data_IF_704191331028
#
_entry.id   IF_704191331028
#
_cell.length_a   1.000
_cell.length_b   1.000
_cell.length_c   1.000
_cell.angle_alpha   90.00
_cell.angle_beta   90.00
_cell.angle_gamma   90.00
#
_symmetry.space_group_name_H-M   'P 1'
#
loop_
_entity.id
_entity.type
_entity.pdbx_description
1 polymer ?
#
# COMPACT_ATOMS: atom_id res chain seq x y z
N UNK A 1 -6.10 -30.12 -51.96
CA UNK A 1 -6.19 -30.02 -50.53
C UNK A 1 -7.49 -30.87 -50.07
N UNK A 2 -9.18 -30.41 -50.52
CA UNK A 2 -10.01 -30.64 -49.96
C UNK A 2 -10.58 -32.37 -50.94
N UNK A 3 -9.84 -32.79 -52.31
CA UNK A 3 -10.17 -33.24 -52.83
C UNK A 3 -9.52 -34.46 -52.38
N UNK A 4 -7.96 -34.30 -51.26
CA UNK A 4 -7.67 -35.89 -50.87
C UNK A 4 -8.25 -35.97 -49.60
N UNK A 5 -8.85 -34.77 -48.69
CA UNK A 5 -9.70 -35.37 -47.15
C UNK A 5 -10.69 -36.10 -47.98
N UNK A 6 -11.41 -35.51 -49.00
CA UNK A 6 -12.56 -36.33 -49.36
C UNK A 6 -12.06 -38.10 -49.91
N UNK A 7 -11.02 -38.32 -50.04
CA UNK A 7 -10.45 -39.20 -50.97
C UNK A 7 -10.70 -40.18 -49.31
N UNK A 8 -9.76 -39.18 -48.15
CA UNK A 8 -9.46 -39.79 -47.11
C UNK A 8 -10.59 -40.10 -46.41
N UNK A 9 -11.90 -39.89 -46.08
CA UNK A 9 -12.93 -39.84 -45.60
C UNK A 9 -13.93 -41.02 -46.32
N UNK A 10 -13.42 -41.10 -47.43
CA UNK A 10 -13.93 -42.12 -48.49
C UNK A 10 -13.39 -43.63 -47.98
N UNK A 11 -12.13 -43.54 -48.01
CA UNK A 11 -11.27 -44.67 -47.51
C UNK A 11 -11.53 -45.17 -46.12
N UNK A 12 -11.92 -44.12 -45.15
CA UNK A 12 -12.14 -44.06 -43.60
C UNK A 12 -13.69 -44.93 -43.73
N UNK A 13 -14.55 -44.92 -44.45
CA UNK A 13 -15.82 -44.73 -44.46
C UNK A 13 -16.18 -46.83 -44.86
N UNK A 14 -15.31 -46.87 -46.00
CA UNK A 14 -15.07 -48.08 -46.47
C UNK A 14 -14.43 -48.90 -45.66
N UNK A 15 -13.38 -48.80 -44.55
CA UNK A 15 -12.82 -49.39 -43.33
C UNK A 15 -13.58 -49.89 -42.49
N UNK A 16 -14.45 -48.87 -42.16
CA UNK A 16 -15.66 -48.99 -41.05
C UNK A 16 -16.32 -49.83 -41.49
N UNK A 17 -16.91 -49.90 -42.92
CA UNK A 17 -17.80 -50.47 -43.33
C UNK A 17 -19.31 -49.87 -43.79
N UNK A 18 -18.99 -48.34 -43.39
CA UNK A 18 -20.21 -47.34 -44.07
C UNK A 18 -20.27 -47.08 -45.17
N UNK A 19 -21.51 -46.55 -45.39
CA UNK A 19 -21.78 -46.32 -46.80
C UNK A 19 -20.71 -44.89 -47.31
N UNK A 20 -20.51 -44.83 -48.91
CA UNK A 20 -19.09 -44.26 -48.87
C UNK A 20 -20.28 -43.09 -48.94
N UNK A 21 -19.73 -41.62 -48.46
CA UNK A 21 -20.18 -40.16 -48.20
C UNK A 21 -20.24 -39.05 -49.47
N UNK A 22 -21.26 -38.93 -49.94
CA UNK A 22 -21.75 -38.11 -50.86
C UNK A 22 -20.21 -36.71 -51.15
N UNK A 23 -20.06 -36.13 -51.94
CA UNK A 23 -19.56 -34.96 -51.72
C UNK A 23 -20.32 -33.82 -51.05
N UNK A 24 -21.70 -33.63 -51.38
CA UNK A 24 -22.56 -32.38 -50.70
C UNK A 24 -22.54 -32.48 -49.05
N UNK A 25 -22.74 -34.42 -48.93
CA UNK A 25 -22.45 -34.10 -47.40
C UNK A 25 -21.32 -34.22 -46.78
N UNK A 26 -19.80 -34.69 -47.42
CA UNK A 26 -18.90 -34.09 -46.82
C UNK A 26 -18.70 -32.73 -46.36
N UNK A 27 -19.15 -31.99 -47.24
CA UNK A 27 -18.95 -30.55 -47.48
C UNK A 27 -19.94 -29.87 -46.39
N UNK A 28 -20.88 -30.58 -45.85
CA UNK A 28 -22.00 -29.65 -45.02
C UNK A 28 -21.30 -29.98 -43.53
N UNK A 29 -21.06 -31.82 -43.24
CA UNK A 29 -19.94 -32.07 -42.45
C UNK A 29 -19.11 -31.37 -41.91
N UNK A 30 -18.22 -31.02 -43.09
CA UNK A 30 -16.50 -30.11 -42.78
C UNK A 30 -16.97 -28.71 -42.34
N UNK A 31 -17.97 -28.64 -42.85
CA UNK A 31 -18.50 -26.97 -42.36
C UNK A 31 -19.34 -27.01 -40.78
N UNK A 32 -19.78 -27.89 -40.83
CA UNK A 32 -20.79 -28.00 -39.29
C UNK A 32 -19.80 -28.68 -37.98
N UNK A 33 -18.32 -29.37 -38.95
CA UNK A 33 -17.29 -29.10 -37.70
C UNK A 33 -16.44 -28.17 -37.64
N UNK A 34 -16.12 -27.62 -38.49
CA UNK A 34 -15.27 -26.14 -38.16
C UNK A 34 -16.40 -25.35 -37.43
N UNK A 35 -17.54 -24.95 -37.58
CA UNK A 35 -18.30 -23.95 -37.13
C UNK A 35 -18.56 -24.70 -35.61
N UNK A 36 -18.41 -25.90 -35.52
CA UNK A 36 -18.29 -26.25 -33.61
C UNK A 36 -16.85 -26.11 -33.06
N UNK A 37 -15.86 -26.09 -34.27
CA UNK A 37 -14.38 -25.76 -33.58
C UNK A 37 -14.15 -24.77 -33.33
N UNK A 38 -14.82 -23.65 -34.49
CA UNK A 38 -14.51 -22.34 -33.63
C UNK A 38 -15.74 -21.69 -32.88
N UNK A 39 -16.24 -22.78 -32.42
CA UNK A 39 -17.21 -21.80 -31.33
C UNK A 39 -17.16 -22.34 -29.92
N UNK A 40 -16.12 -23.39 -29.87
CA UNK A 40 -15.41 -24.36 -28.75
C UNK A 40 -14.23 -23.43 -28.42
N UNK A 41 -13.36 -22.46 -29.60
CA UNK A 41 -12.49 -21.71 -29.15
C UNK A 41 -12.42 -20.83 -29.09
N UNK A 42 -13.89 -20.05 -29.08
CA UNK A 42 -14.53 -18.85 -29.01
C UNK A 42 -14.85 -19.06 -27.34
N UNK A 43 -15.83 -19.65 -27.63
CA UNK A 43 -16.09 -20.11 -25.88
C UNK A 43 -14.81 -20.33 -24.78
N UNK A 44 -13.26 -20.82 -25.29
CA UNK A 44 -12.62 -21.29 -24.45
C UNK A 44 -11.69 -19.90 -23.83
N UNK A 45 -11.60 -18.79 -24.91
CA UNK A 45 -11.09 -17.71 -25.08
C UNK A 45 -11.70 -16.54 -24.40
N UNK A 46 -12.75 -16.49 -24.52
CA UNK A 46 -13.96 -16.17 -23.06
C UNK A 46 -13.93 -16.08 -21.69
N UNK A 47 -13.69 -17.59 -21.84
CA UNK A 47 -13.61 -18.26 -20.14
C UNK A 47 -12.07 -17.83 -19.78
N UNK A 48 -11.32 -17.44 -20.55
CA UNK A 48 -9.71 -17.54 -20.48
C UNK A 48 -9.59 -16.24 -19.74
N UNK A 49 -10.00 -14.97 -20.47
CA UNK A 49 -10.38 -13.74 -20.12
C UNK A 49 -10.72 -13.90 -19.44
N UNK A 50 -11.72 -14.07 -18.85
CA UNK A 50 -12.48 -13.73 -17.36
C UNK A 50 -11.95 -14.20 -16.37
N UNK A 51 -11.52 -15.12 -16.48
CA UNK A 51 -10.46 -15.83 -15.47
C UNK A 51 -9.39 -14.35 -15.34
N UNK A 52 -8.87 -14.56 -16.39
CA UNK A 52 -7.36 -13.31 -16.31
C UNK A 52 -8.39 -12.13 -15.37
N UNK A 53 -9.18 -11.70 -16.24
CA UNK A 53 -9.70 -10.80 -15.66
C UNK A 53 -9.81 -10.55 -13.99
N UNK A 54 -10.34 -11.81 -13.61
CA UNK A 54 -11.03 -11.89 -11.88
C UNK A 54 -9.85 -12.21 -11.15
N UNK A 55 -8.88 -12.81 -11.67
CA UNK A 55 -7.66 -12.84 -10.88
C UNK A 55 -6.60 -11.76 -11.09
N UNK A 56 -7.10 -10.99 -11.66
CA UNK A 56 -6.07 -9.78 -11.52
C UNK A 56 -6.73 -8.99 -10.59
N UNK A 57 -8.03 -8.85 -10.48
CA UNK A 57 -8.90 -7.92 -9.68
C UNK A 57 -8.89 -8.79 -8.36
N UNK A 58 -8.76 -9.82 -7.74
CA UNK A 58 -8.55 -10.21 -6.21
C UNK A 58 -6.97 -10.13 -5.92
N UNK A 59 -6.15 -9.95 -7.13
CA UNK A 59 -4.51 -9.50 -6.41
C UNK A 59 -4.69 -8.07 -6.67
N UNK A 60 -5.63 -7.88 -6.89
CA UNK A 60 -5.62 -5.87 -6.55
C UNK A 60 -6.40 -5.61 -5.76
N UNK A 61 -7.11 -6.22 -5.22
CA UNK A 61 -7.93 -6.14 -3.97
C UNK A 61 -7.24 -6.32 -2.57
N UNK A 62 -6.42 -7.42 -2.55
CA UNK A 62 -5.84 -8.21 -1.64
C UNK A 62 -4.27 -6.99 -1.50
N UNK A 63 -3.68 -6.32 -2.64
CA UNK A 63 -2.84 -5.59 -2.10
C UNK A 63 -3.23 -4.36 -2.19
N UNK A 64 -4.48 -3.99 -1.89
CA UNK A 64 -4.88 -2.35 -1.31
C UNK A 64 -5.34 -2.56 -0.40
N UNK A 65 -5.48 -3.88 0.40
CA UNK A 65 -5.99 -4.06 1.65
C UNK A 65 -4.97 -4.24 2.44
N UNK A 66 -3.78 -4.87 2.28
CA UNK A 66 -2.58 -4.54 2.69
C UNK A 66 -1.88 -3.38 2.87
N UNK A 67 -2.12 -2.13 1.94
CA UNK A 67 -1.64 -0.86 2.01
C UNK A 67 -2.48 -0.07 3.05
N UNK A 68 -3.86 -0.55 3.02
CA UNK A 68 -4.81 0.17 3.77
C UNK A 68 -4.20 -0.05 5.27
N UNK A 69 -3.91 -1.49 5.40
CA UNK A 69 -3.64 -1.90 6.75
C UNK A 69 -2.70 -1.21 7.54
N UNK A 70 -1.77 -1.33 6.76
CA UNK A 70 -0.35 -0.71 6.95
C UNK A 70 -0.34 0.85 6.80
N UNK A 71 -0.98 1.69 6.39
CA UNK A 71 -1.28 3.04 6.72
C UNK A 71 -1.92 3.17 7.90
N UNK A 72 -3.26 2.28 8.17
CA UNK A 72 -4.01 2.58 9.42
C UNK A 72 -2.77 2.19 11.10
N UNK A 73 -2.23 1.46 11.08
CA UNK A 73 -0.73 0.55 11.79
C UNK A 73 0.15 1.87 11.78
N UNK A 74 0.45 2.17 10.76
CA UNK A 74 1.77 3.44 10.54
C UNK A 74 1.02 4.69 11.31
N UNK A 75 -0.19 5.38 11.33
CA UNK A 75 -0.91 6.20 11.87
C UNK A 75 -0.84 6.21 13.36
N UNK A 76 -1.61 4.99 13.70
CA UNK A 76 -1.14 4.89 15.28
C UNK A 76 -0.25 4.70 15.77
N UNK A 77 0.64 3.92 15.04
CA UNK A 77 2.38 4.13 15.54
C UNK A 77 2.75 5.72 15.87
N UNK A 78 2.76 6.33 14.57
CA UNK A 78 2.80 7.72 15.01
C UNK A 78 2.09 8.36 16.44
N UNK A 79 1.11 8.06 16.15
CA UNK A 79 -0.06 8.38 16.87
C UNK A 79 0.63 8.51 18.95
N UNK A 80 0.87 6.87 19.24
CA UNK A 80 2.08 6.38 19.93
C UNK A 80 3.10 6.80 20.22
N UNK A 81 3.97 7.36 19.64
CA UNK A 81 5.08 8.28 18.96
C UNK A 81 5.36 9.43 19.66
N UNK A 82 4.14 10.53 18.93
CA UNK A 82 3.81 11.61 19.69
C UNK A 82 3.30 11.97 21.24
N UNK A 83 2.43 10.83 21.45
CA UNK A 83 1.99 10.94 23.37
C UNK A 83 3.48 10.45 23.71
N UNK A 84 4.28 9.66 23.44
CA UNK A 84 5.25 8.96 24.10
C UNK A 84 6.12 10.44 24.03
N UNK A 85 6.38 11.15 22.98
CA UNK A 85 7.23 12.76 23.34
C UNK A 85 6.48 13.66 24.48
N UNK A 86 5.29 13.32 24.07
CA UNK A 86 4.56 14.25 25.54
C UNK A 86 4.57 13.77 27.04
N UNK A 87 4.57 12.68 27.18
CA UNK A 87 4.88 11.56 28.20
C UNK A 87 6.87 12.07 28.72
N UNK A 88 7.75 11.75 27.57
CA UNK A 88 8.61 12.26 27.91
C UNK A 88 9.45 14.00 27.90
N UNK A 89 8.60 14.39 27.34
CA UNK A 89 8.70 15.81 27.78
C UNK A 89 8.17 16.17 29.45
N UNK A 90 6.96 15.85 30.00
CA UNK A 90 6.71 16.07 31.42
C UNK A 90 7.71 14.91 32.19
N UNK A 91 8.21 14.23 31.68
CA UNK A 91 9.30 13.68 32.50
C UNK A 91 10.47 14.25 33.14
N UNK A 92 11.12 14.96 31.63
CA UNK A 92 11.76 15.53 32.00
C UNK A 92 11.78 17.02 32.95
N UNK A 93 10.56 17.52 32.80
CA UNK A 93 9.76 18.43 33.45
C UNK A 93 9.82 18.48 34.48
N UNK A 94 9.29 17.27 35.15
CA UNK A 94 9.03 16.51 36.49
C UNK A 94 9.78 16.46 37.33
N UNK A 95 11.31 15.33 36.37
CA UNK A 95 12.68 14.82 37.41
C UNK A 95 13.75 16.02 37.32
N UNK A 96 13.92 17.30 36.51
CA UNK A 96 14.50 18.21 36.30
C UNK A 96 14.02 19.34 37.75
N UNK A 97 12.95 19.25 37.82
CA UNK A 97 12.01 20.18 39.17
C UNK A 97 13.00 19.27 40.60
N UNK A 98 13.32 18.01 40.25
CA UNK A 98 13.73 17.58 41.40
C UNK A 98 15.48 17.33 41.73
N UNK A 99 15.57 17.90 40.35
CA UNK A 99 17.25 17.92 40.92
C UNK A 99 17.43 19.02 41.11
N UNK A 100 16.69 20.34 40.70
CA UNK A 100 17.16 21.54 41.20
C UNK A 100 16.67 21.99 42.51
N UNK A 101 15.44 20.79 43.13
CA UNK A 101 15.32 21.07 44.85
C UNK A 101 16.70 20.19 45.52
N UNK A 102 17.09 18.83 45.17
CA UNK A 102 18.29 18.47 45.53
C UNK A 102 19.45 19.07 45.55
N UNK A 103 19.66 20.17 44.95
CA UNK A 103 20.87 21.12 44.47
C UNK A 103 20.92 22.07 46.02
N UNK A 104 19.44 22.77 46.33
CA UNK A 104 19.36 23.79 47.65
C UNK A 104 19.63 23.46 48.69
N UNK A 105 19.37 22.38 49.09
CA UNK A 105 19.48 21.58 50.37
C UNK A 105 20.86 21.35 50.81
N UNK A 106 21.67 21.38 50.36
CA UNK A 106 23.24 21.21 50.12
C UNK A 106 24.20 22.27 50.82
N UNK A 107 23.35 23.35 50.48
CA UNK A 107 24.21 24.88 51.04
C UNK A 107 23.53 25.12 52.15
N UNK A 108 23.95 24.84 53.41
CA UNK A 108 23.90 24.88 54.90
C UNK A 108 25.11 24.79 55.44
N UNK A 109 26.62 25.38 54.94
CA UNK A 109 27.38 26.01 55.62
C UNK A 109 28.84 26.73 55.04
N UNK A 110 28.64 27.71 55.44
CA UNK A 110 29.69 28.79 55.79
C UNK A 110 29.67 29.65 54.30
N UNK A 111 30.17 30.69 54.42
CA UNK A 111 31.15 31.93 54.08
C UNK A 111 31.28 32.07 52.70
N UNK A 112 31.05 33.97 52.55
CA UNK A 112 31.59 34.70 51.45
C UNK A 112 31.28 34.28 49.82
N UNK A 113 30.04 35.40 49.45
CA UNK A 113 30.61 36.37 48.23
C UNK A 113 31.01 35.72 46.95
N UNK A 114 30.46 35.25 46.11
CA UNK A 114 30.14 36.09 44.68
C UNK A 114 29.21 35.67 43.47
N UNK A 115 28.33 36.43 43.46
CA UNK A 115 27.50 35.80 42.32
C UNK A 115 28.34 36.48 41.09
N UNK A 116 28.42 35.41 40.24
CA UNK A 116 28.26 35.32 39.07
C UNK A 116 27.26 34.58 38.96
N UNK A 117 26.19 34.82 38.29
CA UNK A 117 25.18 34.33 37.90
C UNK A 117 25.26 34.09 35.99
N UNK A 118 26.19 32.73 35.99
CA UNK A 118 25.98 32.03 34.65
C UNK A 118 24.79 31.01 34.80
N UNK A 119 23.86 31.40 34.90
CA UNK A 119 23.00 30.33 34.09
C UNK A 119 23.05 30.11 32.62
N UNK A 120 24.07 29.38 32.24
CA UNK A 120 24.16 28.62 31.04
C UNK A 120 22.48 27.87 30.68
N UNK A 121 21.46 28.80 30.47
CA UNK A 121 20.03 28.34 29.92
C UNK A 121 20.53 27.75 28.45
N UNK A 122 20.02 26.54 29.09
CA UNK A 122 19.75 25.71 27.63
C UNK A 122 19.45 26.32 26.54
N UNK A 123 18.99 27.17 25.71
CA UNK A 123 18.51 28.13 24.79
C UNK A 123 18.97 26.94 23.99
N UNK A 124 18.76 25.35 23.68
CA UNK A 124 18.71 25.00 21.97
C UNK A 124 17.64 24.76 21.92
N UNK A 125 16.89 26.17 21.06
CA UNK A 125 16.24 25.67 20.20
C UNK A 125 14.88 24.52 20.24
N UNK A 126 14.04 25.37 20.54
CA UNK A 126 12.25 25.59 20.06
C UNK A 126 12.72 25.79 19.05
N UNK A 127 12.50 25.08 18.21
CA UNK A 127 12.38 25.21 16.71
C UNK A 127 10.98 24.54 16.45
N UNK A 128 10.29 25.21 16.19
CA UNK A 128 9.28 24.89 15.46
C UNK A 128 8.52 23.70 15.79
N UNK A 129 7.41 23.77 16.88
CA UNK A 129 6.07 22.88 17.19
C UNK A 129 4.89 24.45 16.08
N UNK A 130 5.05 24.99 15.01
CA UNK A 130 4.34 25.05 13.79
C UNK A 130 4.42 24.08 12.72
N UNK A 131 3.42 23.01 12.82
CA UNK A 131 2.68 22.51 11.88
C UNK A 131 1.10 22.38 12.19
N UNK A 132 0.43 22.96 11.57
CA UNK A 132 -0.64 23.38 11.87
C UNK A 132 -1.54 22.06 11.43
N UNK A 133 -3.02 21.68 11.80
CA UNK A 133 -3.94 21.14 11.75
C UNK A 133 -4.41 21.51 10.08
N UNK A 134 -3.97 21.26 9.23
CA UNK A 134 -4.58 21.02 7.66
C UNK A 134 -5.54 19.23 7.88
N UNK A 135 -6.80 19.84 8.65
CA UNK A 135 -8.03 18.99 8.57
C UNK A 135 -8.60 19.71 6.77
N UNK A 136 -7.95 18.82 5.54
CA UNK A 136 -8.85 19.55 4.51
C UNK A 136 -10.38 18.55 4.34
N UNK A 137 -11.32 19.61 5.28
CA UNK A 137 -12.30 19.22 4.31
C UNK A 137 -12.53 20.63 3.53
N UNK A 138 -12.42 20.03 2.11
CA UNK A 138 -13.16 20.56 1.17
C UNK A 138 -13.59 19.98 0.10
N UNK A 139 -15.19 20.25 0.47
CA UNK A 139 -16.26 20.10 -0.42
C UNK A 139 -15.52 20.70 -1.96
N UNK A 140 -16.00 19.36 -3.04
CA UNK A 140 -15.67 19.96 -4.35
C UNK A 140 -17.14 18.91 -5.29
N UNK A 141 -18.15 19.22 -6.08
CA UNK A 141 -19.20 19.24 -5.95
C UNK A 141 -18.56 19.59 -7.95
N UNK A 142 -18.22 18.51 -8.53
CA UNK A 142 -18.03 18.87 -10.16
C UNK A 142 -18.16 17.35 -10.58
N UNK A 143 -19.61 17.42 -11.52
CA UNK A 143 -19.97 16.85 -12.68
C UNK A 143 -18.86 16.06 -13.80
N UNK A 144 -18.32 15.62 -14.15
CA UNK A 144 -17.67 15.39 -15.55
C UNK A 144 -18.10 13.77 -15.53
N UNK A 145 -18.60 13.89 -16.69
CA UNK A 145 -18.38 12.77 -17.42
C UNK A 145 -17.67 12.22 -17.85
N UNK A 146 -16.82 10.80 -17.47
CA UNK A 146 -15.34 10.45 -17.84
C UNK A 146 -15.52 9.24 -18.47
N UNK A 147 -15.55 9.04 -20.07
CA UNK A 147 -15.29 8.12 -20.80
C UNK A 147 -14.20 6.94 -20.61
N UNK A 148 -14.67 5.08 -20.20
CA UNK A 148 -13.95 4.55 -19.69
C UNK A 148 -12.28 4.19 -20.27
N UNK A 149 -11.44 4.58 -20.26
CA UNK A 149 -10.14 4.26 -20.49
C UNK A 149 -9.12 3.75 -18.96
N UNK A 150 -9.71 3.14 -18.01
CA UNK A 150 -9.06 3.22 -16.46
C UNK A 150 -7.84 2.48 -16.90
N UNK A 151 -7.23 1.77 -17.53
CA UNK A 151 -5.78 1.02 -17.01
C UNK A 151 -4.68 2.03 -16.48
N UNK A 152 -4.24 3.23 -16.83
CA UNK A 152 -3.45 3.89 -16.71
C UNK A 152 -2.80 5.01 -16.07
N UNK A 153 -4.53 4.85 -15.18
CA UNK A 153 -4.45 5.96 -13.77
C UNK A 153 -4.65 5.61 -12.65
N UNK A 154 -4.83 4.22 -12.47
CA UNK A 154 -4.85 3.45 -11.17
C UNK A 154 -3.43 3.24 -10.34
N UNK A 155 -2.42 2.78 -11.27
CA UNK A 155 -0.74 2.90 -10.87
C UNK A 155 -0.60 4.46 -10.27
N UNK A 156 -0.90 5.10 -10.49
CA UNK A 156 -0.11 6.21 -10.07
C UNK A 156 -0.68 6.79 -8.36
N UNK A 157 -2.04 6.71 -8.38
CA UNK A 157 -2.51 6.43 -7.06
C UNK A 157 -1.75 5.34 -5.62
N UNK A 158 -1.49 4.30 -6.34
CA UNK A 158 -0.76 3.81 -5.64
C UNK A 158 0.28 4.16 -5.25
N UNK A 159 1.43 4.67 -5.99
CA UNK A 159 2.75 4.95 -6.03
C UNK A 159 2.68 6.20 -5.08
N UNK A 160 1.62 7.24 -5.16
CA UNK A 160 1.68 8.11 -4.43
C UNK A 160 1.01 7.65 -3.01
N UNK A 161 0.43 6.80 -2.96
CA UNK A 161 -0.45 6.27 -0.96
C UNK A 161 1.13 5.53 -1.05
N UNK A 162 2.00 4.48 -1.67
CA UNK A 162 3.09 4.34 -1.08
C UNK A 162 4.32 4.98 -0.64
N UNK A 163 4.17 6.27 -1.69
CA UNK A 163 5.10 7.37 -0.90
C UNK A 163 4.76 8.16 0.46
N UNK A 164 3.34 8.52 0.71
CA UNK A 164 3.01 8.58 1.99
C UNK A 164 3.65 7.66 3.04
N UNK A 165 3.24 6.35 2.42
CA UNK A 165 3.44 5.25 3.99
C UNK A 165 5.09 5.46 4.14
N UNK A 166 5.86 5.37 3.03
CA UNK A 166 7.35 5.54 3.19
C UNK A 166 7.57 6.87 4.35
N UNK A 167 7.08 7.59 3.79
CA UNK A 167 7.06 9.04 4.90
C UNK A 167 7.02 9.03 6.35
N UNK A 168 5.61 8.04 6.04
CA UNK A 168 4.73 8.18 7.72
C UNK A 168 6.40 7.33 8.47
N UNK A 169 6.73 6.47 7.53
CA UNK A 169 7.54 5.10 8.30
C UNK A 169 8.71 5.66 8.68
N UNK A 170 9.43 6.42 8.22
CA UNK A 170 10.39 7.50 8.04
C UNK A 170 10.52 8.18 9.47
N UNK A 171 9.26 8.95 8.96
CA UNK A 171 9.15 9.96 10.66
C UNK A 171 8.79 8.89 11.92
N UNK A 172 8.31 7.98 11.76
CA UNK A 172 8.14 6.98 12.97
C UNK A 172 9.35 6.63 13.33
N UNK A 173 10.08 6.10 12.47
CA UNK A 173 11.52 5.40 12.96
C UNK A 173 12.61 6.49 13.85
N UNK A 174 12.26 8.02 12.85
CA UNK A 174 13.11 8.81 13.58
C UNK A 174 12.82 9.28 14.74
N UNK A 175 11.62 9.24 14.89
CA UNK A 175 10.70 9.58 16.31
C UNK A 175 11.21 8.86 17.38
N UNK A 176 10.99 7.24 17.12
CA UNK A 176 11.44 6.36 17.56
C UNK A 176 12.77 6.30 18.30
N UNK A 177 13.97 6.02 17.41
CA UNK A 177 15.74 6.68 17.58
C UNK A 177 15.60 7.65 18.71
N UNK A 178 14.84 8.91 18.52
CA UNK A 178 15.43 10.35 19.16
C UNK A 178 14.61 9.75 20.46
N UNK A 179 13.73 9.41 21.20
CA UNK A 179 12.86 9.09 22.14
C UNK A 179 13.55 7.68 22.96
N UNK A 180 14.24 6.84 22.32
CA UNK A 180 15.46 5.97 22.76
C UNK A 180 16.55 6.85 23.32
N UNK A 181 16.98 7.44 22.60
CA UNK A 181 18.05 8.07 22.81
C UNK A 181 17.55 9.04 24.42
N UNK A 182 16.75 9.64 23.86
CA UNK A 182 15.70 10.50 25.49
C UNK A 182 15.56 9.82 26.44
N UNK A 183 15.26 8.04 26.31
CA UNK A 183 15.31 7.82 27.75
C UNK A 183 16.09 7.15 28.49
N UNK A 184 17.01 6.83 26.88
CA UNK A 184 18.81 6.23 28.14
C UNK A 184 19.19 7.22 28.73
N UNK A 185 19.20 8.48 28.62
CA UNK A 185 19.31 10.04 29.07
C UNK A 185 19.17 9.92 30.38
N UNK A 186 17.62 9.45 30.89
CA UNK A 186 17.09 9.40 31.71
C UNK A 186 17.40 8.01 32.56
N UNK A 187 18.30 7.65 32.38
CA UNK A 187 18.61 5.68 33.27
C UNK A 187 20.07 6.53 33.66
N UNK A 188 21.07 6.64 32.61
CA UNK A 188 22.45 7.27 32.93
C UNK A 188 22.49 8.82 33.49
#
# INVERSE_FOLDING_TARGET
>A
MLEAEYEHECCRAELLGLPRPTWDEFLTQRKANQEGENRDDMEEEQIHEEVVTATREESEATRLEGLRRMAGGLDELNSILQNTQKKLNRFKSVCGSFTNLLKIQTTTKKDEVQANNETEITNIENVDNKYENQSDEAQDKKNATVSPSSQKLRSGSDIDRLDSLINKAERAELSLNKQNKQMKKFLN
#
